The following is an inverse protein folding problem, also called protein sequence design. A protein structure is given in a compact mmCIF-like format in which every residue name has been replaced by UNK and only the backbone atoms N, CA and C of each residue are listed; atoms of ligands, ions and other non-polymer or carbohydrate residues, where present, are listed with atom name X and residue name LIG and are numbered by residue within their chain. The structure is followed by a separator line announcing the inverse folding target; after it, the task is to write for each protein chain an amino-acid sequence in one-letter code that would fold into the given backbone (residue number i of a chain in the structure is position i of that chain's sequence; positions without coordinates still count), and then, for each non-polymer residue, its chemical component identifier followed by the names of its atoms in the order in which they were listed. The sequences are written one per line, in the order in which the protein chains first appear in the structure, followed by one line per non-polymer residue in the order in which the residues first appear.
data_IF_416718074371
#
_entry.id   IF_416718074371
#
_cell.length_a   1.000
_cell.length_b   1.000
_cell.length_c   1.000
_cell.angle_alpha   90.00
_cell.angle_beta   90.00
_cell.angle_gamma   90.00
#
_symmetry.space_group_name_H-M   'P 1'
#
loop_
_entity.id
_entity.type
_entity.pdbx_description
1 polymer ?
#
# COMPACT_ATOMS: atom_id res chain seq x y z
N UNK A 1 -28.48 42.74 -10.97
CA UNK A 1 -27.97 41.62 -12.03
C UNK A 1 -27.02 41.13 -11.16
N UNK A 2 -27.33 39.81 -10.72
CA UNK A 2 -26.40 38.97 -9.29
C UNK A 2 -26.33 37.78 -10.44
N UNK A 3 -24.93 37.32 -10.25
CA UNK A 3 -24.16 36.08 -11.08
C UNK A 3 -22.94 35.81 -10.15
N UNK A 4 -22.86 35.94 -8.97
CA UNK A 4 -22.22 34.59 -8.50
C UNK A 4 -21.25 33.66 -9.40
N UNK A 5 -19.79 33.76 -8.61
CA UNK A 5 -18.53 33.37 -9.09
C UNK A 5 -19.17 31.51 -9.39
N UNK A 6 -18.49 31.56 -10.28
CA UNK A 6 -18.09 29.88 -10.57
C UNK A 6 -16.77 29.41 -10.22
N UNK A 7 -16.91 29.46 -8.83
CA UNK A 7 -16.08 28.51 -8.33
C UNK A 7 -15.84 27.16 -8.84
N UNK A 8 -15.44 26.70 -9.62
CA UNK A 8 -15.24 25.39 -10.72
C UNK A 8 -14.87 24.45 -9.34
N UNK A 9 -15.14 22.95 -9.57
CA UNK A 9 -15.60 22.03 -9.04
C UNK A 9 -14.18 21.67 -8.54
N UNK A 10 -13.77 21.93 -6.77
CA UNK A 10 -12.76 21.76 -6.19
C UNK A 10 -12.47 20.33 -5.72
N UNK A 11 -11.75 19.46 -6.90
CA UNK A 11 -12.01 17.96 -6.94
C UNK A 11 -11.01 17.55 -7.66
N UNK A 12 -9.86 18.44 -7.37
CA UNK A 12 -8.28 18.22 -7.58
C UNK A 12 -7.54 17.44 -6.24
N UNK A 13 -8.57 16.32 -5.39
CA UNK A 13 -7.76 15.68 -4.56
C UNK A 13 -7.17 14.27 -5.01
N UNK A 14 -6.12 14.51 -5.06
CA UNK A 14 -5.38 13.53 -5.24
C UNK A 14 -5.64 12.13 -4.58
N UNK A 15 -5.75 11.41 -5.59
CA UNK A 15 -6.06 9.86 -4.62
C UNK A 15 -4.69 9.99 -4.28
N UNK A 16 -4.59 9.64 -2.71
CA UNK A 16 -3.71 8.94 -2.06
C UNK A 16 -3.35 7.56 -2.79
N UNK A 17 -2.39 7.29 -3.09
CA UNK A 17 -2.13 5.47 -3.68
C UNK A 17 -3.30 4.96 -2.32
N UNK A 18 -3.91 3.86 -3.29
CA UNK A 18 -4.30 2.71 -2.60
C UNK A 18 -3.33 1.72 -2.00
N UNK A 19 -3.27 1.45 -0.80
CA UNK A 19 -2.59 -0.07 -0.48
C UNK A 19 -2.29 -0.82 -1.40
N UNK A 20 -1.20 -1.80 -1.80
CA UNK A 20 -1.66 -2.81 -2.72
C UNK A 20 -2.09 -4.07 -1.96
N UNK A 21 -2.28 -4.21 -0.81
CA UNK A 21 -2.29 -5.52 -0.19
C UNK A 21 -3.69 -5.12 1.08
N UNK A 22 -4.48 -5.86 1.05
CA UNK A 22 -5.56 -5.51 2.80
C UNK A 22 -5.13 -6.65 3.54
N UNK A 23 -5.17 -5.80 4.64
CA UNK A 23 -4.64 -7.00 5.94
C UNK A 23 -5.66 -8.58 5.57
N UNK A 24 -5.25 -9.42 5.85
CA UNK A 24 -6.00 -10.75 5.79
C UNK A 24 -5.51 -10.83 4.04
N UNK A 25 -4.84 -10.61 3.23
CA UNK A 25 -4.32 -11.16 2.05
C UNK A 25 -3.27 -12.09 2.23
N UNK A 26 -2.81 -13.42 1.29
CA UNK A 26 -2.58 -14.49 1.19
C UNK A 26 -1.43 -13.95 -0.03
N UNK A 27 -0.09 -13.89 0.79
CA UNK A 27 1.29 -13.41 0.10
C UNK A 27 2.26 -14.46 0.01
N UNK A 28 2.48 -14.76 -1.00
CA UNK A 28 3.63 -15.70 -1.33
C UNK A 28 5.40 -14.59 -1.85
N UNK A 29 6.80 -14.73 -1.15
CA UNK A 29 7.39 -14.22 -0.96
C UNK A 29 8.00 -15.02 -2.80
N UNK A 30 8.56 -13.65 -3.62
CA UNK A 30 9.15 -13.64 -5.04
C UNK A 30 10.29 -14.36 -4.94
N UNK A 31 11.14 -13.98 -3.63
CA UNK A 31 12.74 -14.76 -3.75
C UNK A 31 12.76 -15.80 -2.72
N UNK A 32 11.98 -15.75 -2.24
CA UNK A 32 11.68 -16.89 -1.22
C UNK A 32 11.31 -17.91 -1.30
N UNK A 33 10.13 -18.04 -1.87
CA UNK A 33 8.57 -18.69 -1.99
C UNK A 33 8.14 -18.93 -0.93
N UNK A 34 8.25 -18.25 0.05
CA UNK A 34 7.32 -18.52 1.55
C UNK A 34 5.90 -17.61 1.17
N UNK A 35 5.44 -18.37 2.00
CA UNK A 35 4.17 -18.23 2.13
C UNK A 35 3.75 -17.38 3.27
N UNK A 36 2.65 -16.20 3.31
CA UNK A 36 2.12 -15.92 4.33
C UNK A 36 1.36 -15.09 4.73
N UNK A 37 0.67 -14.05 4.72
CA UNK A 37 -0.12 -13.12 5.19
C UNK A 37 -0.22 -11.68 5.75
N UNK A 38 -1.21 -10.52 5.04
CA UNK A 38 -0.42 -9.25 5.64
C UNK A 38 -1.65 -9.37 6.93
N UNK A 39 -1.21 -8.87 8.14
CA UNK A 39 -1.00 -8.81 9.33
C UNK A 39 -1.75 -7.76 9.52
N UNK A 40 -1.32 -6.44 9.05
CA UNK A 40 -1.33 -4.84 9.18
C UNK A 40 -0.78 -3.82 8.04
N UNK A 41 -1.40 -3.02 8.01
CA UNK A 41 -0.82 -2.03 6.91
C UNK A 41 -0.71 -1.02 7.49
N UNK A 42 0.72 -0.54 7.93
CA UNK A 42 1.18 1.15 8.12
C UNK A 42 1.15 2.21 7.49
N UNK A 43 0.33 3.01 6.61
CA UNK A 43 0.89 4.61 6.38
C UNK A 43 1.84 5.48 6.69
N UNK A 44 3.55 5.22 6.26
CA UNK A 44 4.20 6.27 6.61
C UNK A 44 3.96 6.85 6.66
N UNK A 45 4.31 8.35 7.07
CA UNK A 45 4.33 9.87 7.17
C UNK A 45 4.91 10.17 5.79
N UNK A 46 3.38 11.24 4.74
CA UNK A 46 4.03 10.88 3.34
C UNK A 46 4.19 12.79 3.31
N UNK A 47 5.24 13.64 3.24
CA UNK A 47 4.98 15.25 3.00
C UNK A 47 3.69 14.81 2.01
N UNK A 48 3.12 16.33 2.22
CA UNK A 48 1.82 17.10 1.74
C UNK A 48 2.29 17.06 0.29
N UNK A 49 3.23 16.96 -0.32
CA UNK A 49 3.45 16.84 -1.98
C UNK A 49 4.73 15.58 -2.39
N UNK A 50 4.52 14.53 -1.42
CA UNK A 50 5.35 13.06 -1.72
C UNK A 50 3.97 11.90 -1.81
N UNK A 51 3.65 11.03 -2.47
CA UNK A 51 3.44 9.99 -2.43
C UNK A 51 3.71 9.21 -1.18
N UNK A 52 2.49 8.72 -0.89
CA UNK A 52 2.21 8.31 0.67
C UNK A 52 2.93 6.47 0.17
N UNK A 53 3.98 6.07 0.88
CA UNK A 53 4.66 4.98 0.97
C UNK A 53 3.73 4.20 2.24
N UNK A 54 3.43 3.08 1.98
CA UNK A 54 2.88 1.84 3.05
C UNK A 54 3.79 0.90 3.24
N UNK A 55 3.90 0.59 4.41
CA UNK A 55 4.25 -0.62 5.31
C UNK A 55 3.40 -1.66 5.63
N UNK A 56 4.29 -2.67 5.49
CA UNK A 56 3.01 -4.18 5.09
C UNK A 56 3.73 -5.27 6.14
N UNK A 57 3.21 -5.14 7.52
CA UNK A 57 3.47 -6.23 8.31
C UNK A 57 2.70 -7.23 7.82
N UNK A 58 3.82 -8.58 7.69
CA UNK A 58 3.62 -10.31 7.07
C UNK A 58 4.03 -11.08 8.13
N UNK A 59 3.09 -11.80 8.54
CA UNK A 59 3.44 -12.79 9.24
C UNK A 59 3.14 -13.97 8.40
N UNK A 60 4.73 -14.63 8.37
CA UNK A 60 4.95 -16.11 7.39
C UNK A 60 4.21 -17.07 8.22
N UNK A 61 4.49 -18.50 7.46
CA UNK A 61 3.82 -19.77 7.90
C UNK A 61 4.79 -20.54 9.25
N UNK A 62 6.04 -19.92 9.09
CA UNK A 62 7.25 -20.10 10.26
C UNK A 62 6.42 -19.52 11.34
N UNK A 63 5.65 -18.49 11.36
CA UNK A 63 5.56 -17.43 12.40
C UNK A 63 6.06 -16.58 12.83
N UNK A 64 7.48 -16.69 11.89
CA UNK A 64 8.29 -15.25 11.70
C UNK A 64 6.95 -13.90 11.53
N UNK A 65 7.81 -12.51 12.09
CA UNK A 65 6.75 -11.43 11.67
C UNK A 65 7.57 -10.69 10.57
N UNK A 66 7.51 -10.13 9.65
CA UNK A 66 8.30 -9.04 8.78
C UNK A 66 7.42 -8.13 8.16
N UNK A 67 8.33 -6.85 8.36
CA UNK A 67 7.89 -5.18 7.39
C UNK A 67 8.67 -5.72 6.28
N UNK A 68 7.48 -5.12 5.01
CA UNK A 68 7.95 -4.58 4.03
C UNK A 68 7.35 -3.02 3.61
N UNK A 69 8.50 -2.55 2.73
CA UNK A 69 7.55 -1.10 2.43
C UNK A 69 7.65 -1.37 0.88
N UNK A 70 6.54 -0.76 0.21
CA UNK A 70 5.88 -1.28 -1.09
C UNK A 70 7.24 -0.70 -1.65
N UNK A 71 8.08 0.18 -1.26
CA UNK A 71 8.93 0.53 -2.42
C UNK A 71 10.07 -0.84 -3.20
N UNK A 72 9.90 -1.65 -1.64
CA UNK A 72 10.81 -3.04 -1.78
C UNK A 72 10.15 -4.30 -2.46
N UNK A 73 9.06 -3.90 -3.17
CA UNK A 73 8.20 -5.00 -3.83
C UNK A 73 8.54 -4.50 -5.33
N UNK A 74 9.17 -5.06 -5.93
CA UNK A 74 9.69 -4.80 -7.52
C UNK A 74 9.55 -6.16 -8.23
N UNK A 75 9.31 -6.46 -9.47
CA UNK A 75 8.66 -7.42 -10.56
C UNK A 75 9.61 -8.69 -10.04
N UNK A 76 10.87 -9.29 -9.17
CA UNK A 76 12.22 -9.40 -9.27
C UNK A 76 12.32 -10.09 -7.77
N UNK A 77 11.59 -9.22 -6.67
CA UNK A 77 11.53 -9.24 -5.09
C UNK A 77 10.53 -8.25 -4.40
N UNK A 78 9.67 -9.27 -4.04
CA UNK A 78 8.49 -9.03 -3.83
C UNK A 78 7.69 -9.79 -3.38
N UNK A 79 6.12 -9.49 -3.13
CA UNK A 79 4.36 -10.33 -2.55
C UNK A 79 4.11 -10.51 -3.49
N UNK A 80 3.57 -11.70 -4.09
CA UNK A 80 2.63 -11.87 -4.85
C UNK A 80 1.20 -12.15 -4.08
N UNK A 81 0.32 -11.86 -4.80
CA UNK A 81 -0.86 -12.14 -4.19
C UNK A 81 -1.18 -13.94 -4.26
N UNK A 82 -1.72 -14.38 -3.41
CA UNK A 82 -2.42 -16.12 -3.77
C UNK A 82 -3.93 -15.58 -3.91
N UNK A 83 -4.08 -16.16 -5.27
CA UNK A 83 -5.49 -15.99 -5.80
C UNK A 83 -6.14 -16.73 -5.67
#
# INVERSE_FOLDING_TARGET
MNRHRSDGPRDSRGHAPIPVYDPGQKVNDIPGGRRGQIVDVARQYSHPSADPVHNYLVRWDDGHVEAFNERALTPNWGLEVEE
#
